data_IF_182005300461
#
_entry.id   IF_182005300461
#
_cell.length_a   1.000
_cell.length_b   1.000
_cell.length_c   1.000
_cell.angle_alpha   90.00
_cell.angle_beta   90.00
_cell.angle_gamma   90.00
#
_symmetry.space_group_name_H-M   'P 1'
#
loop_
_entity.id
_entity.type
_entity.pdbx_description
1 polymer ?
#
# COMPACT_ATOMS: atom_id res chain seq x y z
N UNK A 1 -0.27 6.81 -3.03
CA UNK A 1 -0.25 7.94 -2.19
C UNK A 1 1.52 8.18 -2.09
N UNK A 2 2.13 9.25 -1.71
CA UNK A 2 2.91 9.92 -1.39
C UNK A 2 3.23 9.96 0.10
N UNK A 3 4.28 9.02 0.00
CA UNK A 3 4.71 8.65 1.97
C UNK A 3 6.41 9.03 1.68
N UNK A 4 6.49 9.60 2.95
CA UNK A 4 7.93 9.83 2.83
C UNK A 4 8.54 8.43 3.72
N UNK A 5 10.03 7.47 3.05
CA UNK A 5 9.98 6.26 3.39
C UNK A 5 11.83 6.78 3.66
N UNK A 6 12.26 7.43 4.95
CA UNK A 6 13.59 7.74 5.04
C UNK A 6 13.71 8.94 4.79
N UNK A 7 14.36 9.51 3.82
CA UNK A 7 14.83 10.49 3.41
C UNK A 7 14.08 11.34 2.14
N UNK A 8 13.53 10.22 1.34
CA UNK A 8 13.19 10.42 -0.04
C UNK A 8 11.13 9.81 0.12
N UNK A 9 10.57 10.98 -0.64
CA UNK A 9 9.09 10.24 -1.04
C UNK A 9 8.91 9.25 -2.01
N UNK A 10 8.17 8.79 -2.00
CA UNK A 10 7.96 7.68 -2.75
C UNK A 10 6.21 7.74 -3.26
N UNK A 11 6.17 7.38 -4.16
CA UNK A 11 4.99 6.93 -4.83
C UNK A 11 4.83 5.31 -4.11
N UNK A 12 3.44 5.17 -3.01
CA UNK A 12 3.35 4.05 -2.91
C UNK A 12 1.79 3.39 -2.41
N UNK A 13 0.91 2.39 -2.22
CA UNK A 13 0.16 1.71 -1.97
C UNK A 13 -0.17 1.94 -0.63
N UNK A 14 -1.33 2.51 -0.71
CA UNK A 14 -1.67 1.95 1.65
C UNK A 14 -1.55 1.05 1.78
N UNK A 15 -0.27 1.40 2.94
CA UNK A 15 -0.16 0.24 3.60
C UNK A 15 -0.06 0.53 5.25
N UNK A 16 0.28 -0.32 6.22
CA UNK A 16 0.79 -0.50 7.73
C UNK A 16 0.76 -1.88 8.18
N UNK A 17 1.31 -1.77 9.34
CA UNK A 17 1.78 -2.78 10.23
C UNK A 17 0.31 -3.67 10.53
N UNK A 18 0.32 -4.93 10.87
CA UNK A 18 -0.58 -5.51 11.68
C UNK A 18 -0.61 -5.85 12.89
N UNK A 19 -1.44 -5.16 13.78
CA UNK A 19 -2.11 -5.19 15.04
C UNK A 19 -2.39 -6.77 15.48
N UNK A 20 -1.84 -7.10 16.80
CA UNK A 20 -2.25 -8.44 17.40
C UNK A 20 -4.02 -8.04 17.50
N UNK A 21 -4.75 -9.44 17.22
CA UNK A 21 -6.40 -9.71 17.41
C UNK A 21 -6.46 -9.18 16.00
N UNK A 22 -6.05 -8.92 14.61
CA UNK A 22 -6.62 -8.72 13.70
C UNK A 22 -6.16 -9.65 12.95
N UNK A 23 -7.19 -9.86 11.49
CA UNK A 23 -6.57 -10.51 10.09
C UNK A 23 -5.76 -9.69 9.25
N UNK A 24 -5.00 -10.07 8.53
CA UNK A 24 -4.75 -9.04 7.49
C UNK A 24 -5.49 -8.44 6.25
N UNK A 25 -6.80 -8.77 6.15
CA UNK A 25 -7.61 -8.08 5.47
C UNK A 25 -7.99 -7.41 6.51
N UNK A 26 -8.30 -7.50 7.72
CA UNK A 26 -8.85 -6.26 8.39
C UNK A 26 -7.70 -5.01 8.58
N UNK A 27 -6.58 -5.67 8.67
CA UNK A 27 -5.50 -4.66 8.57
C UNK A 27 -5.53 -3.54 7.26
N UNK A 28 -6.03 -4.13 6.15
CA UNK A 28 -5.81 -3.50 4.86
C UNK A 28 -7.33 -2.37 4.71
N UNK A 29 -8.57 -2.78 5.44
CA UNK A 29 -9.66 -2.16 5.23
C UNK A 29 -9.26 -1.34 6.62
N UNK A 30 -8.69 -1.10 7.65
CA UNK A 30 -8.60 -0.34 8.80
C UNK A 30 -7.49 0.57 7.98
N UNK A 31 -6.36 0.50 7.37
CA UNK A 31 -5.36 0.89 7.10
C UNK A 31 -6.03 1.64 5.94
N UNK A 32 -6.66 1.34 5.12
CA UNK A 32 -7.76 2.18 4.44
C UNK A 32 -8.55 2.90 4.98
N UNK A 33 -9.49 3.15 6.22
CA UNK A 33 -10.02 4.07 6.63
C UNK A 33 -9.66 5.00 7.59
N UNK A 34 -7.78 4.67 8.41
CA UNK A 34 -7.55 5.79 8.53
C UNK A 34 -6.49 6.45 7.68
N UNK A 35 -6.34 6.42 6.61
CA UNK A 35 -5.12 7.09 5.51
C UNK A 35 -6.68 7.77 5.10
N UNK A 36 -7.43 7.56 5.07
CA UNK A 36 -8.79 8.14 4.29
C UNK A 36 -9.87 9.11 4.83
N UNK A 37 -9.19 8.92 6.67
CA UNK A 37 -10.39 8.94 7.45
C UNK A 37 -11.39 8.81 6.93
N UNK A 38 -12.16 7.44 7.12
CA UNK A 38 -13.40 6.63 6.75
C UNK A 38 -14.20 7.39 5.47
N UNK A 39 -13.72 8.29 4.89
CA UNK A 39 -14.22 8.90 3.35
C UNK A 39 -14.34 7.91 1.97
N UNK A 40 -13.28 7.10 2.29
CA UNK A 40 -13.78 6.24 0.96
C UNK A 40 -14.36 4.79 1.07
N UNK A 41 -15.00 4.71 0.77
CA UNK A 41 -15.88 3.21 0.63
C UNK A 41 -15.07 2.17 -0.53
N UNK A 42 -14.71 1.12 -0.01
CA UNK A 42 -14.54 0.18 -0.97
C UNK A 42 -14.50 -1.19 -0.47
N UNK A 43 -15.09 -2.12 -1.22
CA UNK A 43 -15.53 -3.57 -1.47
C UNK A 43 -14.05 -4.86 -1.45
N UNK A 44 -14.06 -4.83 -0.24
CA UNK A 44 -12.74 -5.88 -0.43
C UNK A 44 -12.85 -7.34 -1.22
N UNK A 45 -12.22 -8.29 -2.22
CA UNK A 45 -12.37 -8.92 -2.54
C UNK A 45 -11.86 -10.42 -1.76
N UNK A 46 -12.43 -11.33 -1.15
CA UNK A 46 -11.89 -12.57 -0.73
C UNK A 46 -11.01 -12.49 0.76
N UNK A 47 -10.43 -13.24 0.70
CA UNK A 47 -9.19 -12.79 2.84
C UNK A 47 -8.09 -13.52 2.21
N UNK A 48 -7.81 -13.69 1.10
CA UNK A 48 -6.21 -14.26 0.48
C UNK A 48 -5.55 -12.69 -0.52
N UNK A 49 -4.73 -13.17 -0.23
CA UNK A 49 -3.76 -11.74 -0.34
C UNK A 49 -3.66 -11.92 -1.74
N UNK A 50 -3.90 -10.94 -2.77
CA UNK A 50 -3.21 -11.31 -4.49
C UNK A 50 -2.25 -11.17 -5.08
N UNK A 51 -1.22 -10.11 -3.88
CA UNK A 51 0.02 -10.56 -4.12
C UNK A 51 0.96 -10.08 -2.81
N UNK A 52 2.20 -10.06 -3.00
CA UNK A 52 3.09 -9.53 -2.45
C UNK A 52 4.30 -8.64 -2.64
N UNK A 53 5.14 -7.78 -2.15
CA UNK A 53 6.48 -7.23 -1.95
C UNK A 53 7.22 -7.70 -0.89
N UNK A 54 8.31 -7.80 -1.07
CA UNK A 54 9.47 -7.70 0.04
C UNK A 54 10.83 -6.71 -0.15
N UNK A 55 11.17 -6.44 0.43
CA UNK A 55 12.20 -5.32 0.95
C UNK A 55 12.91 -5.48 1.86
N UNK A 56 14.24 -4.77 2.18
CA UNK A 56 15.30 -5.45 2.92
C UNK A 56 15.50 -3.58 3.62
N UNK A 57 15.57 -3.38 5.11
CA UNK A 57 15.65 -1.91 5.13
C UNK A 57 16.92 -1.50 5.17
N UNK A 58 17.61 -0.35 4.93
CA UNK A 58 19.06 0.19 5.09
C UNK A 58 19.31 -0.57 6.60
N UNK A 59 21.11 -1.15 6.47
CA UNK A 59 21.59 -1.50 7.16
C UNK A 59 21.58 -1.05 8.88
N UNK A 60 21.83 -0.03 8.51
CA UNK A 60 21.29 1.47 9.83
C UNK A 60 19.88 0.82 10.54
N UNK A 61 19.04 1.16 9.96
CA UNK A 61 17.74 0.90 10.33
C UNK A 61 17.82 -0.73 10.69
N UNK A 62 18.52 -1.97 10.04
CA UNK A 62 18.70 -2.99 10.43
C UNK A 62 19.39 -3.45 11.99
N UNK A 63 20.40 -2.53 11.87
CA UNK A 63 21.46 -2.59 13.52
C UNK A 63 20.17 -1.92 15.06
N UNK A 64 19.35 -0.77 14.33
CA UNK A 64 18.37 -0.10 15.10
C UNK A 64 17.53 -0.98 15.57
N UNK A 65 16.68 -1.48 15.16
CA UNK A 65 15.85 -1.83 15.20
C UNK A 65 15.62 -3.72 15.35
N UNK A 66 16.62 -3.98 14.98
CA UNK A 66 16.85 -5.75 14.61
C UNK A 66 16.15 -6.55 13.88
N UNK A 67 15.51 -5.93 13.04
CA UNK A 67 14.99 -6.00 12.09
C UNK A 67 15.29 -6.18 10.65
N UNK A 68 15.18 -7.16 9.77
CA UNK A 68 16.26 -7.31 8.43
C UNK A 68 15.05 -6.95 7.64
N UNK A 69 13.85 -6.33 7.71
CA UNK A 69 12.87 -5.83 6.70
C UNK A 69 11.44 -6.17 6.87
N UNK A 70 10.76 -5.72 5.40
CA UNK A 70 9.40 -6.04 5.47
C UNK A 70 8.61 -6.93 4.15
N UNK A 71 8.01 -7.69 4.76
CA UNK A 71 6.67 -7.83 3.69
C UNK A 71 5.33 -7.46 3.60
N UNK A 72 4.90 -6.91 2.53
CA UNK A 72 4.00 -6.07 2.31
C UNK A 72 2.82 -7.03 1.78
N UNK A 73 1.58 -7.84 2.38
CA UNK A 73 0.35 -8.32 1.32
C UNK A 73 -0.16 -7.27 1.00
N UNK A 74 -0.99 -7.40 -0.24
CA UNK A 74 -1.89 -6.80 -1.24
C UNK A 74 -2.95 -7.57 -1.37
N UNK A 75 -4.45 -6.42 -1.05
CA UNK A 75 -5.32 -7.17 -0.96
C UNK A 75 -6.21 -5.83 -2.10
N UNK A 76 -7.45 -6.67 -3.06
CA UNK A 76 -7.99 -6.25 -3.87
C UNK A 76 -9.17 -6.10 -3.11
N UNK A 77 -9.38 -4.65 -3.70
CA UNK A 77 -10.58 -3.79 -3.28
C UNK A 77 -11.37 -3.21 -4.38
N UNK A 78 -12.44 -3.10 -4.79
CA UNK A 78 -13.60 -2.04 -5.70
C UNK A 78 -13.32 -0.59 -4.91
N UNK A 79 -13.16 0.16 -5.32
CA UNK A 79 -14.10 1.40 -5.12
C UNK A 79 -15.55 1.52 -5.19
N UNK A 80 -16.52 1.57 -4.31
CA UNK A 80 -17.63 2.20 -4.62
C UNK A 80 -18.26 3.61 -4.51
N UNK A 81 -17.89 4.13 -3.94
CA UNK A 81 -18.00 6.04 -3.40
C UNK A 81 -16.95 6.48 -2.59
N UNK A 82 -17.27 7.78 -2.70
CA UNK A 82 -16.35 8.52 -1.49
C UNK A 82 -15.72 9.43 -2.30
N UNK A 83 -14.57 10.37 -1.27
CA UNK A 83 -13.95 11.27 -1.93
C UNK A 83 -12.76 11.55 -0.67
N UNK A 84 -11.53 11.74 -1.29
CA UNK A 84 -10.48 12.23 -0.08
C UNK A 84 -10.28 13.73 0.39
N UNK A 85 -11.36 13.89 1.68
CA UNK A 85 -11.34 14.97 2.22
C UNK A 85 -10.04 15.61 3.10
N UNK A 86 -8.34 14.83 2.81
CA UNK A 86 -7.80 15.69 3.39
C UNK A 86 -6.84 16.27 2.30
N UNK A 87 -6.78 17.77 2.59
CA UNK A 87 -6.11 18.24 1.82
C UNK A 87 -4.53 17.73 1.58
N UNK A 88 -4.12 18.03 2.84
CA UNK A 88 -2.65 17.37 3.16
C UNK A 88 -1.98 15.95 2.40
N UNK A 89 -2.91 15.28 2.05
CA UNK A 89 -2.84 13.52 1.57
C UNK A 89 -2.23 14.06 -0.16
N UNK A 90 -1.15 13.85 -0.60
CA UNK A 90 -0.60 14.04 -1.77
C UNK A 90 -1.19 12.52 -2.26
N UNK A 91 -1.92 12.17 -3.12
CA UNK A 91 -2.63 11.00 -3.87
C UNK A 91 -2.83 11.17 -5.31
N UNK A 92 -3.13 10.02 -5.95
CA UNK A 92 -3.40 10.35 -7.49
C UNK A 92 -4.11 8.80 -7.63
N UNK A 93 -4.85 8.98 -8.61
CA UNK A 93 -5.26 7.90 -8.97
C UNK A 93 -4.88 7.80 -10.89
N UNK A 94 -4.05 6.86 -10.71
CA UNK A 94 -3.67 6.28 -12.35
C UNK A 94 -3.47 5.11 -12.69
N UNK A 95 -3.44 5.62 -13.84
CA UNK A 95 -4.06 4.63 -15.26
C UNK A 95 -2.69 3.43 -15.30
N UNK A 96 -2.61 2.43 -15.72
CA UNK A 96 -1.87 1.16 -15.65
C UNK A 96 -0.89 1.75 -16.11
N UNK A 97 -0.70 2.58 -17.23
CA UNK A 97 0.13 2.65 -17.86
C UNK A 97 1.37 4.14 -17.42
N UNK A 98 0.67 4.56 -16.66
CA UNK A 98 1.05 5.73 -15.60
C UNK A 98 2.16 5.17 -14.11
N UNK A 99 1.81 4.09 -13.62
CA UNK A 99 2.09 3.10 -12.93
C UNK A 99 3.95 3.24 -13.00
N UNK A 100 4.38 2.86 -13.96
CA UNK A 100 5.90 2.58 -14.08
C UNK A 100 6.73 3.62 -13.87
N UNK A 101 5.64 5.01 -14.62
CA UNK A 101 6.41 6.34 -14.47
C UNK A 101 6.48 7.01 -13.15
N UNK A 102 5.42 6.31 -12.05
CA UNK A 102 5.38 7.17 -10.84
C UNK A 102 5.75 5.88 -9.65
N UNK A 103 6.06 4.68 -9.78
CA UNK A 103 6.65 3.70 -8.43
C UNK A 103 7.57 3.38 -8.86
N UNK A 104 8.65 3.04 -8.24
CA UNK A 104 10.33 2.71 -8.12
C UNK A 104 9.92 1.52 -9.13
N UNK A 105 10.65 0.91 -9.92
CA UNK A 105 11.05 -0.30 -10.89
C UNK A 105 10.65 -1.42 -10.36
N UNK A 106 11.22 -1.86 -9.16
CA UNK A 106 10.97 -3.03 -8.16
C UNK A 106 10.17 -3.44 -8.16
N UNK A 107 9.46 -2.34 -7.23
CA UNK A 107 7.84 -2.40 -6.99
C UNK A 107 6.68 -2.10 -8.08
N UNK A 108 6.83 -1.46 -8.94
CA UNK A 108 5.82 -1.81 -10.14
C UNK A 108 6.56 -2.78 -10.62
N UNK A 109 7.11 -3.58 -11.06
CA UNK A 109 7.61 -4.94 -11.32
C UNK A 109 6.51 -5.90 -10.63
N UNK A 110 6.51 -6.33 -9.19
CA UNK A 110 5.72 -6.66 -8.79
C UNK A 110 4.36 -6.75 -8.31
N UNK A 111 4.15 -5.55 -8.44
CA UNK A 111 2.39 -4.62 -8.18
C UNK A 111 1.36 -5.08 -10.12
N UNK A 112 2.66 -5.37 -11.22
CA UNK A 112 2.08 -5.63 -12.32
C UNK A 112 1.51 -6.87 -12.21
N UNK A 113 2.26 -8.19 -11.79
CA UNK A 113 2.01 -9.39 -11.53
C UNK A 113 0.52 -9.99 -11.24
N UNK A 114 -0.25 -8.69 -10.24
CA UNK A 114 -1.88 -8.67 -9.51
C UNK A 114 -2.86 -7.60 -10.31
N UNK A 115 -2.30 -6.88 -10.70
CA UNK A 115 -3.28 -5.80 -11.34
C UNK A 115 -3.98 -6.97 -12.77
N UNK A 116 -5.06 -7.25 -12.55
CA UNK A 116 -6.11 -7.51 -13.61
C UNK A 116 -6.30 -6.77 -15.05
N UNK A 117 -5.79 -7.04 -16.11
CA UNK A 117 -6.01 -6.42 -17.62
C UNK A 117 -7.70 -6.90 -17.67
N UNK A 118 -7.88 -5.68 -18.29
CA UNK A 118 -9.61 -5.70 -18.03
C UNK A 118 -9.49 -6.27 -19.78
#
# INVERSE_FOLDING_TARGET
IKEKLGDKSHWIMPFGKRQEGETMRQTAERILAEKFNKTIHARFYGNAPCGFYKFKYPKSLQAESNVVGAKLFFFKAQYLEGDVKDKKLEYTWAAREELPKLLLEDYNKNISLFLMDE
#
